data_IF_912520957379
#
_entry.id   IF_912520957379
#
_cell.length_a   1.000
_cell.length_b   1.000
_cell.length_c   1.000
_cell.angle_alpha   90.00
_cell.angle_beta   90.00
_cell.angle_gamma   90.00
#
_symmetry.space_group_name_H-M   'P 1'
#
loop_
_entity.id
_entity.type
_entity.pdbx_description
1 polymer ?
#
# COMPACT_ATOMS: atom_id res chain seq x y z
N UNK A 1 26.64 -50.95 -13.69
CA UNK A 1 26.05 -50.33 -12.83
C UNK A 1 27.24 -49.26 -12.50
N UNK A 2 28.23 -49.13 -12.38
CA UNK A 2 29.50 -47.77 -12.24
C UNK A 2 28.87 -46.58 -12.82
N UNK A 3 28.25 -46.87 -14.25
CA UNK A 3 27.24 -45.51 -15.39
C UNK A 3 26.53 -44.88 -14.34
N UNK A 4 25.58 -45.46 -13.47
CA UNK A 4 24.42 -45.18 -12.95
C UNK A 4 24.91 -44.14 -11.63
N UNK A 5 26.09 -45.13 -10.94
CA UNK A 5 26.64 -44.34 -9.50
C UNK A 5 27.32 -43.10 -9.86
N UNK A 6 28.19 -42.83 -11.53
CA UNK A 6 28.78 -41.59 -11.80
C UNK A 6 27.74 -40.77 -11.77
N UNK A 7 26.46 -41.26 -12.61
CA UNK A 7 25.71 -40.11 -12.61
C UNK A 7 24.46 -39.33 -11.66
N UNK A 8 24.45 -40.67 -10.60
CA UNK A 8 24.06 -40.01 -9.33
C UNK A 8 25.01 -39.43 -8.95
N UNK A 9 26.21 -39.16 -8.72
CA UNK A 9 27.23 -38.85 -7.57
C UNK A 9 27.25 -37.46 -8.27
N UNK A 10 26.94 -36.93 -9.66
CA UNK A 10 27.03 -35.63 -10.36
C UNK A 10 25.56 -35.11 -10.25
N UNK A 11 24.91 -35.56 -9.99
CA UNK A 11 22.95 -35.14 -9.29
C UNK A 11 23.62 -34.62 -7.79
N UNK A 12 23.61 -35.30 -7.37
CA UNK A 12 24.00 -35.10 -5.65
C UNK A 12 24.79 -33.99 -5.94
N UNK A 13 25.95 -33.85 -6.09
CA UNK A 13 26.81 -32.95 -6.57
C UNK A 13 26.16 -31.75 -7.06
N UNK A 14 25.67 -31.41 -7.79
CA UNK A 14 24.87 -30.42 -8.69
C UNK A 14 23.36 -30.01 -7.53
N UNK A 15 22.64 -31.01 -6.72
CA UNK A 15 21.92 -30.67 -5.66
C UNK A 15 22.33 -30.24 -4.23
N UNK A 16 23.61 -30.61 -3.77
CA UNK A 16 24.32 -30.30 -2.55
C UNK A 16 24.07 -29.00 -1.90
N UNK A 17 22.78 -28.37 -2.50
CA UNK A 17 22.73 -27.02 -1.71
C UNK A 17 22.54 -27.19 -0.33
N UNK A 18 23.42 -27.10 0.30
CA UNK A 18 23.17 -26.89 1.96
C UNK A 18 21.76 -26.13 2.42
N UNK A 19 21.87 -25.18 1.31
CA UNK A 19 20.68 -24.15 1.76
C UNK A 19 19.15 -25.01 1.70
N UNK A 20 19.24 -25.96 0.18
CA UNK A 20 18.16 -26.47 0.09
C UNK A 20 17.53 -27.95 1.05
N UNK A 21 19.04 -28.49 1.72
CA UNK A 21 18.79 -29.36 2.60
C UNK A 21 18.25 -28.89 4.26
N UNK A 22 18.99 -27.61 4.21
CA UNK A 22 18.14 -27.18 5.67
C UNK A 22 16.47 -26.46 5.72
N UNK A 23 16.19 -26.55 4.15
CA UNK A 23 14.68 -25.74 3.95
C UNK A 23 13.91 -26.97 4.18
N UNK A 24 14.52 -28.13 3.21
CA UNK A 24 13.42 -29.45 3.52
C UNK A 24 13.74 -30.24 4.58
N UNK A 25 14.87 -29.95 5.49
CA UNK A 25 14.66 -30.44 6.90
C UNK A 25 13.68 -29.67 7.77
N UNK A 26 13.85 -28.56 7.23
CA UNK A 26 12.94 -27.42 8.34
C UNK A 26 11.31 -27.90 7.64
N UNK A 27 10.72 -28.08 6.63
CA UNK A 27 9.94 -28.68 6.20
C UNK A 27 8.90 -30.21 6.73
N UNK A 28 9.50 -30.89 6.61
CA UNK A 28 9.67 -32.27 7.19
C UNK A 28 9.45 -31.97 8.80
N UNK A 29 10.34 -31.26 9.44
CA UNK A 29 10.36 -31.32 11.10
C UNK A 29 8.88 -30.49 11.27
N UNK A 30 8.01 -29.40 10.26
CA UNK A 30 7.23 -28.63 10.31
C UNK A 30 5.85 -29.57 10.41
N UNK A 31 6.48 -30.92 9.33
CA UNK A 31 4.89 -31.33 9.11
C UNK A 31 4.61 -32.72 10.66
N UNK A 32 6.10 -33.15 10.95
CA UNK A 32 5.99 -34.00 12.13
C UNK A 32 5.17 -33.37 12.97
N UNK A 33 5.43 -32.34 13.41
CA UNK A 33 4.90 -31.41 14.61
C UNK A 33 3.47 -31.17 14.07
N UNK A 34 2.90 -31.18 13.01
CA UNK A 34 1.57 -30.31 12.83
C UNK A 34 0.58 -31.83 12.88
N UNK A 35 1.40 -33.53 12.64
CA UNK A 35 0.47 -34.50 11.75
C UNK A 35 0.94 -35.64 13.15
N UNK A 36 2.39 -35.82 13.12
CA UNK A 36 2.52 -36.80 14.24
C UNK A 36 2.65 -36.95 15.64
N UNK A 37 2.87 -35.06 16.08
CA UNK A 37 3.18 -35.28 17.78
C UNK A 37 1.64 -34.81 18.19
N UNK A 38 1.48 -35.59 19.44
CA UNK A 38 0.43 -35.46 20.63
C UNK A 38 0.58 -33.72 20.95
N UNK A 39 -0.39 -33.26 21.65
CA UNK A 39 -0.08 -31.85 22.47
C UNK A 39 0.65 -31.79 23.58
N UNK A 40 1.13 -33.22 24.35
CA UNK A 40 1.91 -32.78 25.23
C UNK A 40 3.31 -33.38 25.09
N UNK A 41 3.76 -34.22 23.72
CA UNK A 41 4.93 -34.40 23.27
C UNK A 41 5.46 -32.92 22.34
N UNK A 42 4.43 -31.99 22.32
CA UNK A 42 5.56 -30.54 21.73
C UNK A 42 6.02 -29.77 22.58
N UNK A 43 5.19 -30.16 24.11
CA UNK A 43 5.41 -29.51 25.02
C UNK A 43 6.75 -30.01 25.67
N UNK A 44 7.36 -30.92 25.30
CA UNK A 44 8.60 -31.52 25.53
C UNK A 44 9.99 -30.70 25.16
N UNK A 45 10.22 -29.73 26.32
CA UNK A 45 11.70 -28.76 26.09
C UNK A 45 12.66 -29.88 25.72
N UNK A 46 13.18 -31.31 26.35
CA UNK A 46 14.07 -31.78 25.46
C UNK A 46 14.23 -32.10 24.48
N UNK A 47 12.99 -32.49 23.33
CA UNK A 47 12.91 -32.32 22.43
C UNK A 47 12.42 -30.93 21.23
N UNK A 48 11.33 -29.95 21.78
CA UNK A 48 11.70 -28.82 21.76
C UNK A 48 11.98 -27.56 22.32
N UNK A 49 13.45 -27.85 22.10
CA UNK A 49 13.25 -26.11 22.86
C UNK A 49 12.59 -25.33 22.54
N UNK A 50 12.55 -24.20 24.10
CA UNK A 50 12.14 -23.10 23.61
C UNK A 50 13.02 -21.75 23.12
N UNK A 51 13.87 -22.13 23.18
CA UNK A 51 15.17 -20.99 22.64
C UNK A 51 16.29 -22.08 21.96
N UNK A 52 16.33 -21.50 20.81
CA UNK A 52 17.61 -22.48 20.08
C UNK A 52 18.51 -21.73 19.91
N UNK A 53 19.88 -22.04 20.48
CA UNK A 53 20.89 -20.69 20.60
C UNK A 53 21.72 -20.77 18.87
N UNK A 54 22.05 -19.92 18.11
CA UNK A 54 22.59 -20.41 16.40
C UNK A 54 23.45 -19.35 16.17
N UNK A 55 24.83 -20.04 16.05
CA UNK A 55 26.04 -19.05 15.72
C UNK A 55 26.05 -18.42 13.95
N UNK A 56 25.86 -17.56 14.26
CA UNK A 56 26.00 -16.59 13.37
C UNK A 56 27.16 -15.77 13.05
N UNK A 57 27.51 -15.87 12.00
CA UNK A 57 28.57 -14.83 11.59
C UNK A 57 28.35 -13.34 11.30
N UNK A 58 29.02 -12.25 12.00
CA UNK A 58 28.36 -11.53 12.09
C UNK A 58 28.33 -10.60 10.75
N UNK A 59 29.23 -10.27 10.06
CA UNK A 59 29.82 -9.79 8.79
C UNK A 59 28.64 -10.33 7.93
N UNK A 60 28.55 -11.70 7.72
CA UNK A 60 27.55 -11.95 6.64
C UNK A 60 26.04 -11.36 7.33
N UNK A 61 25.96 -12.06 8.68
CA UNK A 61 24.29 -11.51 9.20
C UNK A 61 24.30 -10.22 8.60
N UNK A 62 25.12 -9.03 9.06
CA UNK A 62 25.17 -7.98 8.71
C UNK A 62 24.76 -7.69 6.78
N UNK A 63 25.37 -8.13 6.37
CA UNK A 63 24.88 -7.97 4.83
C UNK A 63 23.76 -8.73 4.13
N UNK A 64 23.08 -9.93 5.16
CA UNK A 64 22.19 -10.39 4.52
C UNK A 64 20.47 -9.51 4.95
N UNK A 65 20.69 -8.93 6.58
CA UNK A 65 19.75 -7.90 6.90
C UNK A 65 19.74 -6.41 6.05
N UNK A 66 20.93 -6.11 5.71
CA UNK A 66 21.05 -4.90 4.50
C UNK A 66 20.37 -5.36 3.06
N UNK A 67 20.53 -6.46 2.54
CA UNK A 67 19.87 -7.37 1.35
C UNK A 67 18.65 -7.01 1.75
N UNK A 68 17.42 -7.60 2.76
CA UNK A 68 16.47 -7.79 2.92
C UNK A 68 15.70 -6.50 3.06
N UNK A 69 16.71 -5.15 3.65
CA UNK A 69 16.17 -3.95 4.05
C UNK A 69 15.86 -3.49 2.66
N UNK A 70 16.61 -3.66 1.70
CA UNK A 70 16.61 -3.38 0.34
C UNK A 70 15.73 -3.81 -0.72
N UNK A 71 15.49 -4.89 -0.69
CA UNK A 71 14.64 -5.67 -1.46
C UNK A 71 13.28 -5.86 -0.59
N UNK A 72 13.15 -4.71 0.49
CA UNK A 72 11.79 -4.29 1.16
C UNK A 72 11.27 -5.33 1.77
N UNK A 73 11.79 -6.87 1.84
CA UNK A 73 11.07 -7.95 2.58
C UNK A 73 11.57 -8.07 4.53
N UNK A 74 12.02 -7.27 4.50
CA UNK A 74 12.49 -6.88 6.23
C UNK A 74 11.33 -6.49 6.95
N UNK A 75 10.26 -5.59 6.74
CA UNK A 75 9.05 -5.24 7.28
C UNK A 75 8.11 -5.69 7.41
N UNK A 76 8.27 -7.18 8.22
CA UNK A 76 6.86 -7.96 8.26
C UNK A 76 5.96 -7.48 9.31
N UNK A 77 5.00 -7.69 9.97
CA UNK A 77 4.77 -7.07 11.59
C UNK A 77 4.47 -7.71 12.42
N UNK A 78 5.86 -8.92 12.32
CA UNK A 78 5.76 -9.92 13.45
C UNK A 78 7.29 -10.03 14.13
N UNK A 79 7.80 -9.70 15.46
CA UNK A 79 8.77 -9.87 16.25
C UNK A 79 9.26 -8.54 16.26
N UNK A 80 8.70 -7.00 16.09
CA UNK A 80 9.25 -6.16 16.08
C UNK A 80 10.53 -5.68 16.78
N UNK A 81 10.30 -6.15 17.97
CA UNK A 81 11.19 -5.48 19.27
C UNK A 81 12.49 -6.35 19.16
N UNK A 82 12.62 -7.78 18.80
CA UNK A 82 13.52 -8.59 18.52
C UNK A 82 14.41 -7.93 17.08
N UNK A 83 13.96 -7.60 16.33
CA UNK A 83 14.32 -6.60 15.07
C UNK A 83 15.14 -5.63 14.83
N UNK A 84 14.59 -5.18 16.00
CA UNK A 84 15.15 -3.80 16.86
C UNK A 84 16.57 -3.74 17.29
N UNK A 85 16.54 -4.85 18.22
CA UNK A 85 17.35 -4.96 19.21
C UNK A 85 18.89 -6.18 18.02
N UNK A 86 18.23 -6.83 16.95
CA UNK A 86 19.09 -7.32 16.11
C UNK A 86 20.04 -5.89 15.40
N UNK A 87 18.77 -4.97 15.00
CA UNK A 87 19.70 -3.80 13.91
C UNK A 87 20.63 -2.87 14.77
N UNK A 88 20.22 -2.82 16.02
CA UNK A 88 21.42 -2.61 17.11
C UNK A 88 22.65 -2.48 17.19
N UNK A 89 22.37 -4.51 17.56
CA UNK A 89 23.42 -5.05 17.62
C UNK A 89 24.18 -5.39 16.45
N UNK A 90 23.67 -5.54 14.88
CA UNK A 90 24.40 -5.25 13.48
C UNK A 90 24.68 -3.99 13.60
N UNK A 91 24.81 -2.85 14.08
CA UNK A 91 25.21 -1.57 13.68
C UNK A 91 24.61 -0.70 12.36
N UNK A 92 23.23 -1.45 12.47
CA UNK A 92 22.70 -0.99 11.06
C UNK A 92 21.97 0.13 11.74
N UNK A 93 21.87 1.35 11.15
CA UNK A 93 20.64 2.38 10.93
C UNK A 93 19.72 1.98 10.21
N UNK A 94 18.54 2.09 10.41
CA UNK A 94 17.41 2.02 10.05
C UNK A 94 16.04 2.58 10.69
N UNK A 95 15.84 3.10 9.74
CA UNK A 95 14.50 4.02 10.09
C UNK A 95 13.10 3.41 9.32
N UNK A 96 12.09 2.61 10.05
CA UNK A 96 10.96 2.28 9.28
C UNK A 96 10.13 2.71 8.93
N UNK A 97 9.79 4.10 9.29
CA UNK A 97 9.08 5.54 9.56
C UNK A 97 9.07 5.76 7.95
N UNK A 98 9.87 5.75 7.24
CA UNK A 98 9.90 6.24 6.24
C UNK A 98 8.92 5.93 4.79
N UNK A 99 8.59 4.23 4.71
CA UNK A 99 7.73 4.03 3.89
C UNK A 99 6.15 4.34 4.11
N UNK A 100 5.59 4.29 5.31
CA UNK A 100 4.21 4.26 5.98
C UNK A 100 4.00 5.50 5.76
N UNK A 101 4.84 6.67 5.97
CA UNK A 101 4.38 8.07 5.72
C UNK A 101 4.89 8.24 4.54
N UNK A 102 5.71 8.08 3.74
CA UNK A 102 5.63 8.57 2.38
C UNK A 102 4.00 7.72 1.52
N UNK A 103 4.10 6.24 2.01
CA UNK A 103 3.42 5.69 1.68
C UNK A 103 1.16 6.15 1.74
N UNK A 104 1.44 7.19 2.90
CA UNK A 104 0.15 7.74 3.16
C UNK A 104 0.27 9.23 2.60
N UNK A 105 1.19 9.88 2.17
CA UNK A 105 1.53 10.98 1.51
C UNK A 105 1.05 10.64 -0.03
N UNK A 106 1.87 9.16 -0.63
CA UNK A 106 1.35 9.41 -1.64
C UNK A 106 -0.09 9.15 -1.90
N UNK A 107 -0.52 8.44 -1.44
CA UNK A 107 -2.35 8.01 -1.37
C UNK A 107 -3.17 9.48 -1.19
N UNK A 108 -2.89 10.29 -0.46
CA UNK A 108 -3.07 11.42 -0.63
C UNK A 108 -2.66 12.44 -1.56
N UNK A 109 -1.57 12.42 -1.90
CA UNK A 109 -1.68 12.85 -3.72
C UNK A 109 -2.24 12.52 -4.75
N UNK A 110 -2.24 10.97 -4.55
CA UNK A 110 -3.20 10.69 -5.79
C UNK A 110 -4.19 10.68 -5.80
N UNK A 111 -4.98 10.96 -4.75
CA UNK A 111 -6.78 11.51 -4.53
C UNK A 111 -7.32 12.56 -4.97
N UNK A 112 -5.66 13.67 -4.58
CA UNK A 112 -5.68 15.39 -5.21
C UNK A 112 -5.59 15.28 -6.44
N UNK A 113 -4.67 14.42 -7.05
CA UNK A 113 -4.91 14.15 -8.93
C UNK A 113 -5.70 14.03 -8.99
N UNK A 114 -6.84 12.94 -8.53
CA UNK A 114 -8.26 12.48 -9.48
C UNK A 114 -9.05 13.57 -8.91
N UNK A 115 -9.32 14.24 -8.07
CA UNK A 115 -10.25 15.51 -8.12
C UNK A 115 -9.76 16.59 -8.60
N UNK A 116 -8.67 16.99 -8.93
CA UNK A 116 -8.04 18.13 -10.08
C UNK A 116 -8.49 17.41 -11.66
N UNK A 117 -8.41 16.23 -11.81
CA UNK A 117 -8.51 15.94 -13.39
C UNK A 117 -9.36 16.67 -13.98
N UNK A 118 -8.55 17.48 -15.38
CA UNK A 118 -9.39 18.07 -15.79
C UNK A 118 -11.17 18.03 -16.43
N UNK A 119 -11.71 16.80 -16.54
CA UNK A 119 -13.00 16.18 -16.78
C UNK A 119 -13.94 16.85 -15.63
N UNK A 120 -13.33 16.89 -14.14
CA UNK A 120 -14.24 17.57 -13.47
C UNK A 120 -14.34 18.87 -13.21
N UNK A 121 -13.16 19.50 -13.90
CA UNK A 121 -13.37 20.98 -13.81
C UNK A 121 -14.05 21.09 -15.24
N UNK A 122 -13.88 20.44 -16.26
CA UNK A 122 -14.61 20.91 -17.32
C UNK A 122 -15.96 20.78 -17.30
N UNK A 123 -16.70 19.55 -16.41
CA UNK A 123 -18.32 19.48 -16.07
C UNK A 123 -18.54 20.50 -14.65
N UNK A 124 -17.68 20.89 -14.12
CA UNK A 124 -18.20 22.15 -13.31
C UNK A 124 -18.74 23.44 -14.10
N UNK A 125 -17.42 23.60 -14.92
CA UNK A 125 -17.49 24.67 -16.10
C UNK A 125 -18.95 24.65 -16.98
N UNK A 126 -19.16 23.45 -17.78
CA UNK A 126 -20.55 23.64 -18.32
C UNK A 126 -22.03 23.98 -17.58
N UNK A 127 -21.49 23.20 -16.63
CA UNK A 127 -22.39 23.75 -15.14
C UNK A 127 -23.17 24.96 -15.12
N UNK A 128 -21.84 25.65 -14.74
CA UNK A 128 -21.42 27.45 -14.53
C UNK A 128 -22.10 28.12 -15.53
N UNK A 129 -21.91 27.70 -16.73
CA UNK A 129 -22.19 28.59 -18.02
C UNK A 129 -23.69 28.36 -18.24
N UNK A 130 -24.31 27.27 -18.09
CA UNK A 130 -25.64 27.05 -18.59
C UNK A 130 -26.48 27.79 -17.08
N UNK A 131 -25.71 27.72 -16.14
CA UNK A 131 -26.86 28.93 -15.09
C UNK A 131 -26.18 30.50 -15.25
N UNK A 132 -25.69 31.13 -16.05
CA UNK A 132 -25.17 32.08 -16.72
C UNK A 132 -25.96 32.64 -17.45
N UNK A 133 -26.78 31.94 -18.48
CA UNK A 133 -27.42 32.20 -19.52
C UNK A 133 -28.77 32.15 -19.27
N UNK A 134 -29.20 31.34 -18.17
CA UNK A 134 -30.61 31.51 -17.72
C UNK A 134 -30.57 32.79 -16.69
N UNK A 135 -29.86 33.12 -15.82
CA UNK A 135 -29.79 34.37 -15.50
C UNK A 135 -29.93 35.85 -16.13
N UNK A 136 -29.59 35.62 -17.43
CA UNK A 136 -29.21 36.85 -18.16
C UNK A 136 -30.54 37.10 -18.55
N UNK A 137 -31.15 36.23 -18.99
CA UNK A 137 -32.88 35.41 -19.65
C UNK A 137 -33.52 36.18 -18.86
N UNK A 138 -33.30 35.61 -16.93
CA UNK A 138 -34.34 36.64 -16.19
C UNK A 138 -33.35 38.03 -16.07
N UNK A 139 -32.68 38.90 -16.49
CA UNK A 139 -32.35 39.88 -16.14
C UNK A 139 -32.83 40.62 -17.48
N UNK A 140 -33.24 40.05 -18.78
CA UNK A 140 -33.78 40.81 -19.53
C UNK A 140 -35.55 40.79 -19.24
N UNK A 141 -35.86 39.63 -18.87
CA UNK A 141 -37.16 39.95 -18.51
C UNK A 141 -37.77 40.78 -17.50
N UNK A 142 -36.78 41.25 -16.19
CA UNK A 142 -37.02 41.96 -15.17
C UNK A 142 -37.06 43.30 -16.43
N UNK A 143 -36.29 43.88 -16.71
CA UNK A 143 -36.26 44.95 -17.93
C UNK A 143 -37.18 45.16 -18.56
N UNK A 144 -37.94 44.23 -19.34
CA UNK A 144 -39.05 44.49 -19.61
C UNK A 144 -40.52 44.24 -19.01
N UNK A 145 -40.59 44.25 -17.98
CA UNK A 145 -41.30 44.46 -16.90
C UNK A 145 -41.66 45.87 -16.55
N UNK A 146 -40.05 46.19 -16.34
CA UNK A 146 -40.18 47.79 -16.23
C UNK A 146 -40.76 48.79 -16.90
N UNK A 147 -40.27 48.24 -18.45
CA UNK A 147 -40.62 49.26 -19.35
C UNK A 147 -42.19 49.06 -19.66
N UNK A 148 -43.10 47.91 -19.26
CA UNK A 148 -44.35 47.42 -19.23
C UNK A 148 -44.82 48.06 -18.33
N UNK A 149 -44.64 48.59 -17.21
CA UNK A 149 -44.90 49.33 -16.05
C UNK A 149 -45.14 50.62 -16.61
N UNK A 150 -43.61 51.45 -17.18
CA UNK A 150 -43.73 52.51 -17.78
C UNK A 150 -44.67 52.83 -18.34
N UNK A 151 -44.85 51.79 -19.29
CA UNK A 151 -45.98 51.91 -20.57
C UNK A 151 -47.46 52.15 -20.02
N UNK A 152 -48.12 51.54 -19.17
CA UNK A 152 -49.35 51.34 -18.29
C UNK A 152 -49.46 52.51 -17.41
N UNK A 153 -48.31 53.31 -16.67
CA UNK A 153 -47.83 54.35 -15.99
C UNK A 153 -48.45 55.52 -17.39
N UNK A 154 -47.85 55.84 -18.16
CA UNK A 154 -48.31 56.80 -19.16
C UNK A 154 -49.59 56.50 -19.93
N UNK A 155 -50.47 55.56 -20.19
CA UNK A 155 -51.57 55.01 -20.90
C UNK A 155 -52.31 55.66 -19.68
N UNK A 156 -52.49 55.26 -18.64
CA UNK A 156 -53.68 55.89 -17.13
C UNK A 156 -53.09 57.34 -17.09
N UNK A 157 -51.94 58.32 -17.28
CA UNK A 157 -51.62 59.37 -17.45
C UNK A 157 -52.55 60.34 -18.47
N UNK A 158 -52.31 59.34 -19.62
CA UNK A 158 -52.96 60.21 -20.97
C UNK A 158 -54.87 59.75 -20.90
N UNK A 159 -55.56 59.25 -20.56
CA UNK A 159 -56.34 58.87 -20.00
C UNK A 159 -57.28 60.04 -19.04
N UNK A 160 -56.45 60.24 -17.96
CA UNK A 160 -56.70 61.84 -17.39
C UNK A 160 -56.85 62.56 -17.42
N UNK A 161 -56.09 63.29 -19.01
CA UNK A 161 -56.22 64.26 -19.29
C UNK A 161 -57.47 64.34 -20.59
N UNK A 162 -57.99 63.67 -20.89
CA UNK A 162 -59.60 63.46 -21.85
C UNK A 162 -60.27 63.94 -20.98
#
# INVERSE_FOLDING_TARGET
MNLLIGLLNNAIEEDNNRVSYLMQKAEILAEIELFYLLPHQRRWRTWFPEVIHYYADFDKTRGEVQRLIKEGEWNTKEFTEMRNILLKKLEIEYNPIDNEAILEKLKSHEKLLKENNNEVILEKLKSHDEKLDKLEELEKLKELEKLLKKYVQNDFNIMLVL
#
